data_IF_635522487112
#
_entry.id   IF_635522487112
#
_cell.length_a   1.000
_cell.length_b   1.000
_cell.length_c   1.000
_cell.angle_alpha   90.00
_cell.angle_beta   90.00
_cell.angle_gamma   90.00
#
_symmetry.space_group_name_H-M   'P 1'
#
loop_
_entity.id
_entity.type
_entity.pdbx_description
1 polymer ?
#
# COMPACT_ATOMS: atom_id res chain seq x y z
N UNK A 1 41.58 -36.24 25.90
CA UNK A 1 42.13 -34.45 26.38
C UNK A 1 40.54 -34.28 25.27
N UNK A 2 39.37 -34.19 26.04
CA UNK A 2 38.87 -32.81 27.00
C UNK A 2 38.36 -31.73 25.62
N UNK A 3 37.00 -31.99 25.45
CA UNK A 3 35.73 -31.06 26.17
C UNK A 3 36.53 -29.84 26.25
N UNK A 4 35.40 -28.89 25.55
CA UNK A 4 34.59 -27.78 26.09
C UNK A 4 33.12 -27.56 25.56
N UNK A 5 32.24 -27.56 26.04
CA UNK A 5 30.77 -27.35 25.71
C UNK A 5 30.35 -26.33 25.94
N UNK A 6 29.79 -25.43 25.18
CA UNK A 6 28.54 -24.09 25.49
C UNK A 6 27.66 -24.79 24.81
N UNK A 7 26.72 -24.77 25.26
CA UNK A 7 25.46 -25.23 25.07
C UNK A 7 24.70 -23.68 25.21
N UNK A 8 23.87 -22.43 24.20
CA UNK A 8 23.23 -21.79 24.77
C UNK A 8 22.16 -21.99 23.55
N UNK A 9 20.87 -22.12 24.69
CA UNK A 9 19.38 -22.03 24.23
C UNK A 9 18.96 -21.02 23.71
N UNK A 10 19.50 -20.86 22.36
CA UNK A 10 18.08 -19.91 21.35
C UNK A 10 16.59 -20.50 21.49
N UNK A 11 16.59 -19.33 22.62
CA UNK A 11 14.84 -19.60 22.71
C UNK A 11 14.22 -17.78 22.71
N UNK A 12 13.19 -17.98 21.62
CA UNK A 12 12.39 -16.94 21.30
C UNK A 12 13.05 -15.80 20.41
N UNK A 13 13.66 -15.84 19.08
CA UNK A 13 13.06 -15.22 17.91
C UNK A 13 12.09 -15.87 17.03
N UNK A 14 10.76 -15.53 17.27
CA UNK A 14 9.95 -15.30 16.53
C UNK A 14 9.87 -13.56 16.18
N UNK A 15 10.58 -13.97 15.08
CA UNK A 15 11.09 -12.35 14.00
C UNK A 15 9.64 -13.16 13.44
N UNK A 16 8.47 -12.19 13.66
CA UNK A 16 7.27 -11.82 13.04
C UNK A 16 8.01 -11.24 11.67
N UNK A 17 8.49 -11.63 10.54
CA UNK A 17 8.64 -11.02 9.16
C UNK A 17 6.85 -11.45 8.33
N UNK A 18 6.86 -10.71 8.77
CA UNK A 18 5.22 -10.37 8.21
C UNK A 18 5.87 -9.52 6.53
N UNK A 19 6.09 -10.28 5.64
CA UNK A 19 6.37 -10.49 3.87
C UNK A 19 5.70 -11.52 3.37
N UNK A 20 5.96 -10.75 2.35
CA UNK A 20 6.41 -11.94 0.81
C UNK A 20 5.07 -12.01 -0.32
N UNK A 21 5.86 -11.57 -1.54
CA UNK A 21 5.90 -12.11 -2.42
C UNK A 21 7.50 -12.79 -2.81
N UNK A 22 7.56 -13.89 -3.35
CA UNK A 22 8.89 -14.49 -3.20
C UNK A 22 9.76 -14.26 -3.32
N UNK A 23 10.77 -14.02 -2.69
CA UNK A 23 12.01 -14.28 -2.85
C UNK A 23 12.83 -15.59 -3.21
N UNK A 24 12.23 -16.11 -4.03
CA UNK A 24 13.12 -17.61 -4.36
C UNK A 24 14.10 -17.46 -5.25
N UNK A 25 15.63 -17.66 -5.03
CA UNK A 25 16.45 -17.90 -6.50
C UNK A 25 16.22 -18.79 -7.13
N UNK A 26 14.65 -19.73 -7.21
CA UNK A 26 14.80 -20.67 -7.87
C UNK A 26 13.56 -20.48 -9.19
N UNK A 27 13.02 -19.10 -9.06
CA UNK A 27 11.96 -18.91 -9.85
C UNK A 27 12.79 -17.97 -11.27
N UNK A 28 12.82 -18.28 -12.33
CA UNK A 28 13.67 -17.94 -13.65
C UNK A 28 12.70 -17.11 -14.00
N UNK A 29 12.64 -16.28 -15.08
CA UNK A 29 11.85 -14.95 -15.64
C UNK A 29 11.40 -15.47 -16.67
N UNK A 30 11.55 -16.92 -17.02
CA UNK A 30 11.48 -18.11 -18.41
C UNK A 30 9.88 -18.34 -17.63
N UNK A 31 9.85 -18.91 -16.45
CA UNK A 31 8.57 -19.03 -15.63
C UNK A 31 7.42 -18.41 -15.77
N UNK A 32 7.42 -17.18 -15.81
CA UNK A 32 6.11 -16.07 -15.87
C UNK A 32 6.04 -15.29 -17.43
N UNK A 33 7.23 -15.67 -18.16
CA UNK A 33 6.76 -15.65 -19.35
C UNK A 33 6.31 -16.63 -20.13
N UNK A 34 6.13 -18.12 -20.14
CA UNK A 34 6.05 -19.05 -21.00
C UNK A 34 3.85 -19.45 -20.91
N UNK A 35 3.26 -18.66 -19.62
CA UNK A 35 2.45 -18.77 -19.23
C UNK A 35 1.43 -17.41 -19.34
N UNK A 36 1.86 -16.47 -19.31
CA UNK A 36 1.09 -15.09 -20.15
C UNK A 36 -0.03 -15.26 -20.55
N UNK A 37 -0.88 -14.72 -20.89
CA UNK A 37 -2.06 -14.96 -21.73
C UNK A 37 -1.70 -13.92 -22.69
N UNK A 38 -2.19 -13.44 -24.00
CA UNK A 38 -2.09 -12.37 -24.72
C UNK A 38 -2.84 -11.13 -24.00
N UNK A 39 -2.40 -10.04 -23.34
CA UNK A 39 -2.48 -8.77 -22.65
C UNK A 39 -1.49 -8.18 -21.66
N UNK A 40 -2.22 -6.78 -21.36
CA UNK A 40 -0.80 -6.34 -20.50
C UNK A 40 -1.19 -6.49 -19.10
N UNK A 41 0.19 -6.29 -18.70
CA UNK A 41 0.93 -6.75 -17.63
C UNK A 41 1.86 -5.94 -17.17
N UNK A 42 2.01 -5.75 -16.02
CA UNK A 42 3.08 -4.70 -15.09
C UNK A 42 3.38 -4.96 -13.82
N UNK A 43 4.44 -4.98 -13.00
CA UNK A 43 4.68 -5.07 -11.79
C UNK A 43 5.87 -4.37 -10.96
N UNK A 44 5.02 -3.55 -10.04
CA UNK A 44 6.13 -2.59 -9.03
C UNK A 44 6.48 -2.95 -7.77
N UNK A 45 7.91 -2.86 -7.62
CA UNK A 45 8.76 -3.04 -6.39
C UNK A 45 8.23 -1.95 -5.35
N UNK A 46 8.59 -2.31 -3.95
CA UNK A 46 8.41 -1.45 -2.91
C UNK A 46 9.24 -0.16 -3.55
N UNK A 47 10.69 -0.06 -3.61
CA UNK A 47 11.30 0.87 -4.04
C UNK A 47 10.77 2.29 -5.44
N UNK A 48 9.46 2.91 -5.50
CA UNK A 48 9.36 3.68 -6.47
C UNK A 48 9.92 5.14 -6.71
N UNK A 49 11.13 5.46 -6.65
CA UNK A 49 11.48 6.13 -6.86
C UNK A 49 11.68 7.19 -8.03
N UNK A 50 11.23 8.01 -8.26
CA UNK A 50 11.61 9.17 -9.02
C UNK A 50 13.31 9.27 -9.05
N UNK A 51 13.61 9.26 -10.74
CA UNK A 51 15.27 10.11 -10.78
C UNK A 51 15.67 10.90 -10.69
N UNK A 52 16.10 11.63 -9.58
CA UNK A 52 16.82 12.92 -9.29
C UNK A 52 17.77 13.46 -10.41
N UNK A 53 18.63 12.81 -11.47
CA UNK A 53 19.46 13.24 -12.62
C UNK A 53 18.42 14.25 -12.85
N UNK A 54 18.86 15.43 -13.60
CA UNK A 54 18.59 15.86 -14.92
C UNK A 54 18.17 14.71 -16.21
N UNK A 55 17.11 14.98 -16.76
CA UNK A 55 17.34 14.22 -17.99
C UNK A 55 17.97 13.95 -19.19
N UNK A 56 18.98 12.59 -18.90
CA UNK A 56 20.25 12.57 -20.14
C UNK A 56 18.96 11.72 -21.19
N UNK A 57 19.06 12.75 -22.79
CA UNK A 57 18.63 12.27 -23.50
C UNK A 57 19.04 10.72 -24.27
N UNK A 58 20.21 10.37 -23.52
CA UNK A 58 20.70 8.96 -23.88
C UNK A 58 20.43 8.21 -23.39
N UNK A 59 19.27 7.94 -22.05
CA UNK A 59 18.99 6.67 -21.72
C UNK A 59 17.69 6.23 -22.89
N UNK A 60 18.13 5.81 -24.01
CA UNK A 60 18.20 4.99 -25.46
C UNK A 60 18.78 3.94 -24.91
N UNK A 61 18.09 2.82 -24.01
CA UNK A 61 18.21 1.26 -23.94
C UNK A 61 17.34 1.01 -22.66
N UNK A 62 16.37 1.38 -22.36
CA UNK A 62 14.98 0.65 -21.68
C UNK A 62 15.09 -0.88 -22.61
N UNK A 63 15.26 -2.26 -22.18
CA UNK A 63 14.77 -2.93 -23.18
C UNK A 63 13.37 -3.00 -23.11
N UNK A 64 12.68 -2.83 -24.57
CA UNK A 64 11.66 -2.58 -24.86
C UNK A 64 11.07 -4.36 -25.28
N UNK A 65 10.79 -4.35 -24.27
CA UNK A 65 9.85 -5.95 -24.02
C UNK A 65 9.20 -5.85 -22.87
N UNK A 66 8.12 -6.86 -22.51
CA UNK A 66 7.25 -7.35 -21.66
C UNK A 66 8.45 -7.62 -20.22
N UNK A 67 9.41 -7.84 -20.32
CA UNK A 67 10.56 -7.65 -19.24
C UNK A 67 10.77 -6.53 -18.76
N UNK A 68 10.50 -5.21 -19.50
CA UNK A 68 10.88 -4.14 -18.90
C UNK A 68 9.72 -3.61 -17.71
N UNK A 69 8.77 -4.59 -17.92
CA UNK A 69 7.26 -4.29 -17.16
C UNK A 69 7.28 -4.56 -15.80
N UNK A 70 8.45 -5.87 -15.44
CA UNK A 70 8.14 -6.02 -14.05
C UNK A 70 9.75 -5.98 -13.43
N UNK A 71 10.88 -5.14 -13.90
CA UNK A 71 12.26 -5.11 -13.18
C UNK A 71 12.28 -4.33 -12.01
N UNK A 72 11.27 -3.43 -11.52
CA UNK A 72 11.11 -2.41 -10.53
C UNK A 72 10.90 -3.70 -9.52
N UNK A 73 9.77 -4.83 -9.74
CA UNK A 73 9.96 -5.42 -8.98
C UNK A 73 10.45 -6.17 -8.37
N UNK A 74 12.55 -6.45 -9.07
CA UNK A 74 13.12 -7.42 -9.00
C UNK A 74 14.47 -6.78 -8.38
N UNK A 75 14.36 -5.46 -9.11
CA UNK A 75 15.67 -4.64 -8.53
C UNK A 75 14.99 -3.26 -8.07
N UNK A 76 15.52 -3.02 -6.98
CA UNK A 76 15.28 -1.47 -5.99
C UNK A 76 15.93 -0.35 -6.66
N UNK A 77 17.08 -0.43 -7.17
CA UNK A 77 17.76 0.38 -7.67
C UNK A 77 17.41 1.21 -8.85
N UNK A 78 16.54 0.83 -9.75
CA UNK A 78 15.69 0.60 -10.82
C UNK A 78 14.97 2.36 -10.77
N UNK A 79 15.64 3.33 -11.07
CA UNK A 79 14.49 4.52 -11.42
C UNK A 79 13.58 4.58 -12.54
N UNK A 80 11.86 5.28 -11.83
CA UNK A 80 10.73 5.13 -13.04
C UNK A 80 11.32 6.55 -13.55
N UNK A 81 11.73 6.38 -14.76
CA UNK A 81 12.62 7.80 -15.66
C UNK A 81 11.93 7.95 -16.51
N UNK A 82 11.23 7.29 -16.88
CA UNK A 82 9.42 7.45 -17.94
C UNK A 82 8.80 8.24 -18.00
N UNK A 83 8.38 8.69 -16.62
CA UNK A 83 7.60 9.93 -15.87
C UNK A 83 7.51 11.20 -17.03
N UNK A 84 8.84 11.69 -17.62
CA UNK A 84 8.91 13.01 -18.08
C UNK A 84 8.65 12.51 -19.80
N UNK A 85 8.74 11.38 -20.06
CA UNK A 85 8.77 10.78 -21.37
C UNK A 85 7.66 11.17 -22.11
N UNK A 86 6.17 10.37 -21.78
CA UNK A 86 5.51 10.70 -22.49
C UNK A 86 4.83 11.53 -22.25
N UNK A 87 4.88 12.60 -21.42
CA UNK A 87 4.47 14.00 -21.52
C UNK A 87 5.34 14.66 -22.55
N UNK A 88 6.65 15.07 -22.41
CA UNK A 88 7.28 15.19 -23.74
C UNK A 88 7.20 14.83 -24.93
N UNK A 89 7.01 13.79 -25.26
CA UNK A 89 6.79 12.77 -26.29
C UNK A 89 5.27 13.41 -26.94
N UNK A 90 4.25 12.95 -26.32
CA UNK A 90 2.88 13.50 -26.58
C UNK A 90 2.70 14.75 -26.95
N UNK A 91 3.17 15.81 -26.32
CA UNK A 91 3.25 17.45 -26.56
C UNK A 91 4.00 17.65 -27.12
N UNK A 92 4.87 17.62 -27.66
CA UNK A 92 5.68 17.70 -28.88
C UNK A 92 4.82 17.10 -29.94
N UNK A 93 4.10 15.80 -30.12
CA UNK A 93 3.27 15.32 -31.41
C UNK A 93 2.12 16.38 -31.53
N UNK A 94 1.13 16.62 -30.67
CA UNK A 94 0.29 17.42 -30.06
C UNK A 94 0.49 18.78 -30.60
N UNK A 95 1.25 19.50 -30.81
CA UNK A 95 2.00 20.38 -31.07
C UNK A 95 2.18 20.57 -32.63
N UNK A 96 2.22 19.66 -32.97
CA UNK A 96 2.68 19.36 -34.79
C UNK A 96 1.07 18.75 -35.28
N UNK A 97 -0.16 19.18 -34.06
CA UNK A 97 -1.25 18.71 -35.11
C UNK A 97 -1.65 16.83 -34.53
N UNK A 98 -0.59 16.35 -33.85
CA UNK A 98 -0.92 14.95 -33.81
C UNK A 98 -2.48 15.09 -33.09
N UNK A 99 -3.61 14.73 -33.39
CA UNK A 99 -5.04 14.65 -32.47
C UNK A 99 -5.12 13.61 -31.62
N UNK A 100 -4.42 11.96 -31.86
CA UNK A 100 -4.42 11.16 -30.98
C UNK A 100 -3.75 11.67 -29.97
N UNK A 101 -2.21 12.02 -30.20
CA UNK A 101 -1.28 12.37 -29.39
C UNK A 101 -1.96 13.40 -28.17
N UNK A 102 -2.71 14.08 -28.71
CA UNK A 102 -3.38 15.20 -27.91
C UNK A 102 -4.59 14.34 -27.09
N UNK A 103 -5.46 13.56 -27.40
CA UNK A 103 -6.22 13.05 -26.78
C UNK A 103 -5.46 11.95 -25.72
N UNK A 104 -4.63 11.48 -26.10
CA UNK A 104 -3.56 10.56 -25.09
C UNK A 104 -2.87 11.00 -23.84
N UNK A 105 -2.50 12.50 -24.27
CA UNK A 105 -1.96 13.48 -23.81
C UNK A 105 -2.85 14.02 -22.37
N UNK A 106 -4.08 14.15 -22.88
CA UNK A 106 -5.16 14.86 -22.32
C UNK A 106 -5.53 13.65 -20.68
N UNK A 107 -5.64 12.55 -21.23
CA UNK A 107 -6.24 11.28 -20.84
C UNK A 107 -5.15 11.01 -19.74
N UNK A 108 -3.61 10.42 -19.94
CA UNK A 108 -2.63 10.35 -18.89
C UNK A 108 -2.98 11.79 -18.20
N UNK A 109 -3.08 12.83 -18.24
CA UNK A 109 -2.99 13.79 -17.65
C UNK A 109 -4.11 13.97 -16.42
N UNK A 110 -5.35 13.60 -16.75
CA UNK A 110 -6.12 13.32 -16.16
C UNK A 110 -6.45 12.26 -15.41
N UNK A 111 -5.84 11.25 -15.41
CA UNK A 111 -5.22 9.90 -14.80
C UNK A 111 -4.71 9.94 -13.64
N UNK A 112 -3.30 11.19 -14.05
CA UNK A 112 -2.53 11.62 -12.74
C UNK A 112 -3.15 12.30 -12.01
N UNK A 113 -3.93 13.39 -12.06
CA UNK A 113 -4.69 13.93 -11.59
C UNK A 113 -5.74 13.08 -10.52
N UNK A 114 -6.17 12.60 -10.92
CA UNK A 114 -7.14 11.62 -10.34
C UNK A 114 -6.22 10.81 -9.02
N UNK A 115 -4.80 10.68 -9.53
CA UNK A 115 -3.99 9.96 -8.30
C UNK A 115 -3.17 10.60 -7.16
N UNK A 116 -3.33 12.16 -7.96
CA UNK A 116 -2.91 12.98 -6.99
C UNK A 116 -3.70 13.37 -5.81
N UNK A 117 -2.97 13.42 -4.34
CA UNK A 117 -4.07 14.37 -3.38
C UNK A 117 -4.46 15.14 -3.68
N UNK A 118 -5.79 15.91 -2.57
CA UNK A 118 -5.82 17.77 -3.13
C UNK A 118 -4.77 18.44 -2.80
N UNK A 119 -4.65 19.10 -3.15
CA UNK A 119 -3.70 20.62 -2.62
C UNK A 119 -2.40 20.46 -4.32
N UNK A 120 -2.54 19.54 -4.74
CA UNK A 120 -1.52 19.63 -5.97
C UNK A 120 -1.65 19.36 -7.51
N UNK A 121 -1.46 20.60 -8.44
CA UNK A 121 -2.43 20.01 -9.36
C UNK A 121 -1.01 20.42 -10.62
N UNK A 122 -1.55 19.74 -11.62
CA UNK A 122 -0.85 20.31 -12.55
C UNK A 122 -0.71 21.54 -12.81
N UNK A 123 0.64 22.52 -13.18
CA UNK A 123 0.83 23.31 -13.91
C UNK A 123 1.00 23.32 -15.19
N UNK A 124 -0.33 23.31 -15.84
CA UNK A 124 -0.60 22.76 -17.66
C UNK A 124 -0.21 24.58 -18.39
N UNK A 125 0.38 25.73 -17.02
CA UNK A 125 1.24 26.64 -18.53
C UNK A 125 2.58 26.56 -18.49
N UNK A 126 3.10 25.78 -17.20
CA UNK A 126 4.37 25.63 -17.27
C UNK A 126 5.27 24.17 -17.61
N UNK A 127 4.76 23.50 -18.73
CA UNK A 127 5.87 22.69 -19.41
C UNK A 127 6.81 23.79 -20.26
N UNK A 128 7.91 23.90 -19.24
CA UNK A 128 8.99 25.11 -19.08
C UNK A 128 9.33 24.30 -20.64
N UNK A 129 10.04 25.15 -21.62
CA UNK A 129 11.03 24.90 -23.02
C UNK A 129 12.02 24.35 -22.63
N UNK A 130 12.26 23.73 -21.11
CA UNK A 130 13.38 22.31 -20.80
C UNK A 130 12.65 21.11 -20.61
N UNK A 131 11.27 21.19 -20.82
CA UNK A 131 10.75 19.85 -20.77
C UNK A 131 10.23 19.59 -19.33
N UNK A 132 10.38 20.44 -18.07
CA UNK A 132 10.52 20.54 -16.65
C UNK A 132 8.83 20.51 -16.54
N UNK A 133 8.48 19.03 -15.94
CA UNK A 133 6.66 19.45 -15.48
C UNK A 133 7.01 20.29 -14.18
N UNK A 134 5.92 20.68 -13.82
CA UNK A 134 5.58 21.46 -12.80
C UNK A 134 4.42 21.43 -12.01
N UNK A 135 3.80 22.05 -10.93
CA UNK A 135 2.98 21.27 -10.03
C UNK A 135 2.59 22.95 -9.34
N UNK A 136 1.13 23.11 -9.31
CA UNK A 136 0.64 24.00 -8.63
C UNK A 136 0.38 23.35 -7.03
N UNK A 137 1.18 24.02 -6.17
CA UNK A 137 1.11 23.10 -4.90
C UNK A 137 0.52 24.57 -3.87
N UNK A 138 -0.40 24.52 -3.37
CA UNK A 138 -0.95 25.62 -2.85
C UNK A 138 -0.40 27.30 -3.29
N UNK A 139 -1.12 27.03 -4.44
CA UNK A 139 -1.24 27.85 -5.02
C UNK A 139 0.20 28.34 -5.88
N UNK A 140 1.70 28.28 -5.82
CA UNK A 140 3.13 28.21 -6.03
C UNK A 140 2.94 27.32 -6.76
N UNK A 141 3.78 27.96 -8.11
CA UNK A 141 4.40 26.55 -9.56
C UNK A 141 5.99 26.25 -8.82
N UNK A 142 6.10 24.62 -8.69
CA UNK A 142 6.96 24.03 -8.17
C UNK A 142 7.32 23.15 -8.79
N UNK A 143 8.91 22.19 -9.06
CA UNK A 143 8.93 21.69 -9.70
C UNK A 143 8.92 20.39 -8.87
N UNK A 144 9.18 19.13 -10.02
CA UNK A 144 8.54 17.88 -9.47
C UNK A 144 9.82 17.44 -8.60
N UNK A 145 11.00 17.56 -8.17
CA UNK A 145 11.82 17.37 -7.29
C UNK A 145 11.68 18.33 -5.93
N UNK A 146 10.40 19.36 -6.02
CA UNK A 146 10.48 19.86 -4.74
C UNK A 146 8.97 19.28 -4.04
N UNK A 147 8.22 18.26 -4.66
CA UNK A 147 7.22 17.96 -3.74
C UNK A 147 8.10 16.79 -2.83
N UNK A 148 6.95 16.29 -1.88
CA UNK A 148 6.94 15.39 -0.71
C UNK A 148 7.36 13.57 -1.33
N UNK A 149 8.27 12.95 -0.57
CA UNK A 149 8.13 12.15 -1.33
C UNK A 149 6.90 10.64 -1.86
N UNK A 150 6.08 10.74 -0.80
CA UNK A 150 4.53 10.02 -1.07
C UNK A 150 4.13 11.05 -2.30
N UNK A 151 3.93 12.24 -2.41
CA UNK A 151 3.81 12.78 -4.05
C UNK A 151 4.69 12.18 -5.09
N UNK A 152 5.47 11.91 -5.18
CA UNK A 152 6.46 11.56 -5.96
C UNK A 152 6.53 10.14 -6.53
N UNK A 153 6.28 9.50 -5.47
CA UNK A 153 5.92 7.81 -5.61
C UNK A 153 4.45 7.19 -6.12
N UNK A 154 4.01 8.06 -6.16
CA UNK A 154 2.30 8.35 -6.67
C UNK A 154 2.83 8.64 -8.12
N UNK A 155 3.09 9.86 -8.97
CA UNK A 155 3.54 10.49 -9.73
C UNK A 155 4.30 9.37 -10.32
N UNK A 156 5.35 8.52 -9.80
CA UNK A 156 6.64 7.69 -10.66
C UNK A 156 5.35 6.23 -10.79
N UNK A 157 4.73 5.76 -9.99
CA UNK A 157 4.11 5.00 -10.28
C UNK A 157 2.94 5.12 -11.31
N UNK A 158 2.33 5.98 -11.63
CA UNK A 158 1.19 6.95 -12.36
C UNK A 158 1.90 6.85 -13.75
N UNK A 159 2.41 7.95 -13.44
CA UNK A 159 3.41 8.26 -14.72
C UNK A 159 4.15 7.03 -15.60
N UNK A 160 4.53 6.19 -15.06
CA UNK A 160 5.11 4.67 -15.68
C UNK A 160 4.37 3.92 -16.59
N UNK A 161 2.96 3.87 -15.35
CA UNK A 161 1.69 2.91 -15.64
C UNK A 161 1.38 3.56 -16.88
N UNK A 162 0.93 5.13 -16.99
CA UNK A 162 0.34 5.69 -17.71
C UNK A 162 1.42 5.22 -19.20
N UNK A 163 2.71 4.98 -18.67
CA UNK A 163 3.49 5.73 -20.40
C UNK A 163 3.62 4.22 -21.20
N UNK A 164 3.72 3.17 -20.06
CA UNK A 164 3.67 1.83 -20.62
C UNK A 164 2.05 1.27 -21.09
N UNK A 165 1.22 2.29 -20.66
CA UNK A 165 -0.24 1.41 -21.49
C UNK A 165 -0.68 1.95 -22.76
N UNK A 166 0.32 3.32 -22.97
CA UNK A 166 0.65 4.34 -24.35
C UNK A 166 1.34 3.66 -25.45
N UNK A 167 2.17 2.74 -24.69
CA UNK A 167 2.91 2.46 -25.77
C UNK A 167 2.64 0.40 -25.60
N UNK A 168 1.87 0.30 -24.82
CA UNK A 168 1.15 -1.55 -25.33
C UNK A 168 0.38 -1.39 -26.12
N UNK A 169 -0.75 0.53 -26.33
CA UNK A 169 -2.21 0.36 -27.15
C UNK A 169 -1.65 1.36 -27.89
N UNK A 170 -1.08 1.53 -28.94
CA UNK A 170 -0.66 2.22 -29.54
C UNK A 170 -1.92 2.97 -30.57
N UNK A 171 -2.94 2.22 -30.97
CA UNK A 171 -3.82 2.23 -31.71
C UNK A 171 -4.81 2.25 -30.82
N UNK A 172 -4.84 2.60 -29.45
CA UNK A 172 -5.72 2.83 -28.68
C UNK A 172 -6.44 4.12 -28.68
N UNK A 173 -7.77 4.66 -28.49
CA UNK A 173 -8.56 5.81 -28.40
C UNK A 173 -8.09 6.54 -27.01
N UNK A 174 -7.57 5.52 -26.00
CA UNK A 174 -8.33 5.84 -24.28
C UNK A 174 -6.99 4.79 -23.88
N UNK A 175 -5.75 4.61 -23.74
CA UNK A 175 -5.23 3.56 -23.12
C UNK A 175 -5.21 3.03 -21.89
N UNK A 176 -5.93 4.06 -21.29
CA UNK A 176 -5.76 4.37 -19.37
C UNK A 176 -7.12 3.33 -19.54
N UNK A 177 -7.94 3.14 -20.26
CA UNK A 177 -9.17 2.23 -20.32
C UNK A 177 -9.03 0.77 -20.74
N UNK A 178 -7.67 0.33 -21.44
CA UNK A 178 -7.38 -0.85 -21.76
C UNK A 178 -7.42 -1.72 -20.54
N UNK A 179 -7.72 -3.15 -20.69
CA UNK A 179 -7.41 -4.33 -19.96
C UNK A 179 -5.96 -4.72 -19.50
N UNK A 180 -5.85 -5.16 -18.43
CA UNK A 180 -4.49 -5.71 -18.04
C UNK A 180 -4.22 -6.02 -16.93
N UNK A 181 -3.47 -6.50 -15.95
CA UNK A 181 -3.35 -6.48 -14.76
C UNK A 181 -1.72 -6.25 -14.07
N UNK A 182 -2.04 -5.35 -13.18
CA UNK A 182 -0.92 -4.33 -12.69
C UNK A 182 -0.68 -5.35 -11.00
N UNK A 183 0.67 -5.67 -10.83
CA UNK A 183 0.75 -6.23 -9.17
C UNK A 183 1.72 -4.99 -8.82
N UNK A 184 1.47 -4.16 -7.48
CA UNK A 184 2.38 -3.28 -6.87
C UNK A 184 2.69 -3.99 -5.36
N UNK A 185 3.60 -3.98 -4.94
CA UNK A 185 4.28 -4.51 -3.70
C UNK A 185 4.55 -3.13 -2.99
N UNK A 186 4.34 -3.23 -1.44
CA UNK A 186 3.91 -1.84 -0.61
C UNK A 186 3.59 -0.97 -1.20
N UNK A 187 1.68 -1.48 -1.67
CA UNK A 187 1.22 -0.33 -2.18
C UNK A 187 1.74 1.65 -1.10
N UNK A 188 1.39 0.82 -0.10
CA UNK A 188 1.66 2.32 1.49
C UNK A 188 2.71 2.49 1.75
N UNK A 189 4.11 2.02 1.32
CA UNK A 189 5.28 3.32 1.44
C UNK A 189 5.20 4.52 0.76
N UNK A 190 5.79 5.18 1.51
CA UNK A 190 5.86 6.39 1.56
C UNK A 190 4.77 7.79 1.56
N UNK A 191 3.64 6.67 1.46
CA UNK A 191 2.01 6.97 1.61
C UNK A 191 1.55 7.84 2.86
N UNK A 192 1.46 9.16 3.16
CA UNK A 192 0.86 9.68 4.50
C UNK A 192 -0.29 9.10 4.87
N UNK A 193 -0.84 8.22 6.10
CA UNK A 193 -2.04 7.41 6.27
C UNK A 193 -3.13 8.07 5.82
N UNK A 194 -3.54 9.26 5.60
CA UNK A 194 -4.68 10.17 4.85
C UNK A 194 -4.89 9.35 3.19
N UNK A 195 -3.40 9.16 2.87
CA UNK A 195 -4.04 8.53 1.16
C UNK A 195 -3.68 7.70 1.07
N UNK A 196 -3.42 6.40 2.09
CA UNK A 196 -3.35 5.12 2.02
C UNK A 196 -4.45 4.76 2.30
N UNK A 197 -6.12 5.82 3.13
CA UNK A 197 -6.67 4.94 2.35
C UNK A 197 -7.88 5.61 1.22
N UNK A 198 -6.88 5.95 0.34
CA UNK A 198 -8.09 6.34 -0.78
C UNK A 198 -7.07 6.09 -1.82
N UNK A 199 -5.89 5.42 -1.80
CA UNK A 199 -5.19 5.14 -3.01
C UNK A 199 -5.63 4.35 -3.95
N UNK A 200 -6.09 3.23 -3.35
CA UNK A 200 -6.46 2.19 -3.96
C UNK A 200 -8.34 2.45 -4.46
N UNK A 201 -8.76 3.08 -3.92
CA UNK A 201 -9.73 4.17 -5.06
C UNK A 201 -9.27 4.76 -6.63
N UNK A 202 -8.45 5.32 -6.01
CA UNK A 202 -8.05 6.44 -6.63
C UNK A 202 -7.01 6.16 -8.39
N UNK A 203 -6.60 4.57 -7.86
CA UNK A 203 -5.89 3.62 -8.71
C UNK A 203 -7.02 3.04 -9.79
N UNK A 204 -8.04 2.60 -9.06
CA UNK A 204 -9.45 2.30 -10.02
C UNK A 204 -10.04 3.21 -10.86
N UNK A 205 -10.12 4.49 -10.11
CA UNK A 205 -10.86 5.63 -10.83
C UNK A 205 -9.67 5.74 -12.14
N UNK A 206 -8.67 6.09 -12.13
CA UNK A 206 -7.82 6.07 -12.98
C UNK A 206 -7.41 5.14 -14.45
N UNK A 207 -7.36 4.27 -13.66
CA UNK A 207 -7.47 2.96 -14.75
C UNK A 207 -8.47 1.46 -14.22
N UNK A 208 -9.74 2.12 -14.71
CA UNK A 208 -11.02 1.26 -14.38
C UNK A 208 -11.10 -0.21 -14.81
N UNK A 209 -10.07 -0.81 -15.29
CA UNK A 209 -10.07 -1.35 -16.83
C UNK A 209 -9.24 -2.91 -16.37
N UNK A 210 -8.28 -2.27 -15.08
CA UNK A 210 -7.24 -2.90 -14.52
C UNK A 210 -7.28 -3.65 -13.45
N UNK A 211 -6.88 -4.69 -13.45
CA UNK A 211 -6.90 -5.67 -12.43
C UNK A 211 -5.73 -5.28 -11.40
N UNK A 212 -5.97 -4.96 -10.30
CA UNK A 212 -4.06 -4.53 -9.11
C UNK A 212 -4.68 -5.56 -8.15
N UNK A 213 -3.65 -6.24 -8.28
CA UNK A 213 -2.93 -7.10 -6.96
C UNK A 213 -2.00 -6.25 -6.05
N UNK A 214 -2.27 -6.47 -5.09
CA UNK A 214 -1.42 -5.05 -4.27
C UNK A 214 -0.46 -6.06 -2.78
N UNK A 215 0.40 -5.83 -2.42
CA UNK A 215 0.71 -5.83 -1.19
C UNK A 215 0.40 -4.88 -0.34
N UNK A 216 0.48 -4.98 0.95
CA UNK A 216 0.56 -3.75 1.77
C UNK A 216 0.67 -4.44 3.40
N UNK A 217 1.26 -3.80 4.13
CA UNK A 217 1.26 -3.53 5.58
C UNK A 217 0.78 -2.79 6.33
N UNK A 218 -0.67 -1.33 5.46
CA UNK A 218 -1.53 -0.86 6.40
C UNK A 218 -2.71 -1.37 5.87
N UNK A 219 -3.38 -1.55 7.23
CA UNK A 219 -4.82 -1.62 7.27
C UNK A 219 -5.68 -0.72 6.97
N UNK A 220 -5.22 0.82 6.79
CA UNK A 220 -5.90 1.91 5.87
C UNK A 220 -6.16 1.60 3.87
N UNK A 221 -4.78 0.94 3.70
CA UNK A 221 -5.07 0.68 2.08
C UNK A 221 -6.41 -0.45 1.73
N UNK A 222 -6.20 -1.59 2.97
CA UNK A 222 -6.65 -2.76 2.90
C UNK A 222 -8.00 -2.41 3.36
N UNK A 223 -8.95 -1.95 4.18
CA UNK A 223 -9.77 -1.09 4.59
C UNK A 223 -10.94 -0.26 3.30
N UNK A 224 -9.62 1.14 2.61
CA UNK A 224 -9.97 1.61 2.04
C UNK A 224 -10.29 0.97 0.58
N UNK A 225 -9.56 -0.01 -0.05
CA UNK A 225 -10.00 -1.12 -1.03
C UNK A 225 -11.43 -0.97 -0.91
N UNK A 226 -12.27 -1.20 0.18
CA UNK A 226 -13.62 -1.66 -0.11
C UNK A 226 -14.66 -0.64 -0.29
N UNK A 227 -14.07 0.57 -0.15
CA UNK A 227 -14.70 1.66 -0.09
C UNK A 227 -15.26 1.84 -1.34
N UNK A 228 -16.25 2.17 -2.33
CA UNK A 228 -16.49 2.94 -3.20
C UNK A 228 -16.78 4.59 -3.10
N UNK A 229 -15.79 5.28 -2.99
CA UNK A 229 -16.22 6.98 -2.30
C UNK A 229 -17.59 7.48 -3.56
N UNK A 230 -17.24 7.20 -4.59
CA UNK A 230 -18.46 7.73 -5.84
C UNK A 230 -20.10 7.12 -5.34
N UNK A 231 -20.05 6.13 -5.38
CA UNK A 231 -21.13 5.45 -4.90
C UNK A 231 -22.02 5.56 -3.73
N UNK A 232 -20.78 5.71 -2.40
CA UNK A 232 -20.80 5.71 -1.10
C UNK A 232 -21.54 4.17 -0.86
N UNK A 233 -20.48 3.14 -0.98
CA UNK A 233 -21.08 1.84 -1.45
C UNK A 233 -20.09 0.64 -0.82
N UNK A 234 -20.04 -0.46 -0.32
CA UNK A 234 -19.12 -1.30 -0.01
C UNK A 234 -19.16 -2.12 -1.36
N UNK A 235 -17.93 -2.21 -1.57
CA UNK A 235 -17.16 -3.20 -2.83
C UNK A 235 -17.30 -4.66 -2.69
N UNK A 236 -18.10 -5.40 -3.52
CA UNK A 236 -18.11 -7.14 -3.47
C UNK A 236 -17.02 -7.67 -4.37
N UNK A 237 -16.33 -6.60 -5.34
CA UNK A 237 -15.15 -7.54 -5.99
C UNK A 237 -13.74 -6.99 -5.41
N UNK A 238 -13.65 -7.00 -4.15
CA UNK A 238 -12.62 -6.97 -3.27
C UNK A 238 -12.05 -7.90 -3.05
N UNK A 239 -10.81 -8.89 -2.80
CA UNK A 239 -10.08 -10.30 -2.07
C UNK A 239 -9.25 -9.63 -1.19
N UNK A 240 -9.29 -9.56 -0.06
CA UNK A 240 -8.37 -10.02 1.12
C UNK A 240 -7.98 -11.42 1.22
N UNK A 241 -6.23 -11.61 1.17
CA UNK A 241 -6.09 -12.68 0.86
C UNK A 241 -4.48 -12.32 1.82
N UNK A 242 -4.96 -13.54 2.67
CA UNK A 242 -2.97 -13.73 3.32
C UNK A 242 -2.18 -14.91 3.24
N UNK A 243 -1.25 -14.31 2.97
CA UNK A 243 -0.21 -15.20 2.70
C UNK A 243 0.95 -15.34 3.20
N UNK A 244 1.25 -17.00 3.75
CA UNK A 244 1.93 -17.64 4.66
C UNK A 244 2.76 -18.13 3.98
N UNK A 245 4.20 -17.95 4.38
CA UNK A 245 5.32 -19.04 3.73
C UNK A 245 5.44 -20.03 4.75
N UNK A 246 6.07 -21.13 4.71
CA UNK A 246 6.48 -22.33 5.50
C UNK A 246 7.13 -23.21 4.77
N UNK A 247 8.24 -23.27 5.52
CA UNK A 247 9.04 -24.36 4.76
C UNK A 247 8.96 -24.38 3.22
N UNK A 248 9.25 -23.57 3.15
CA UNK A 248 9.35 -22.81 1.33
C UNK A 248 7.98 -22.95 0.28
N UNK A 249 7.11 -23.42 1.29
CA UNK A 249 5.53 -23.21 0.58
C UNK A 249 5.05 -22.65 1.02
N UNK A 250 4.27 -21.53 -0.07
CA UNK A 250 3.70 -20.42 0.17
C UNK A 250 1.83 -21.28 0.05
N UNK A 251 1.19 -20.56 0.83
CA UNK A 251 -0.09 -20.61 1.29
C UNK A 251 -1.01 -19.77 1.47
N UNK A 252 -2.07 -19.83 0.29
CA UNK A 252 -3.00 -18.68 0.52
C UNK A 252 -4.24 -18.68 1.06
N UNK A 253 -4.62 -18.00 1.81
CA UNK A 253 -5.65 -17.91 2.77
C UNK A 253 -6.85 -16.53 2.81
N UNK A 254 -7.87 -17.24 2.11
CA UNK A 254 -9.09 -15.68 1.64
C UNK A 254 -9.26 -15.70 3.32
N UNK A 255 -9.32 -14.12 3.44
CA UNK A 255 -9.79 -13.44 4.59
C UNK A 255 -11.61 -12.86 4.29
N UNK A 256 -12.46 -13.19 4.73
CA UNK A 256 -13.72 -12.91 4.85
C UNK A 256 -14.34 -12.08 5.39
N UNK A 257 -13.37 -11.55 6.44
CA UNK A 257 -13.47 -10.32 7.23
C UNK A 257 -14.46 -9.35 6.40
N UNK A 258 -15.00 -8.50 7.39
CA UNK A 258 -15.45 -7.25 6.49
C UNK A 258 -14.77 -6.28 7.56
N UNK A 259 -13.51 -6.01 6.90
CA UNK A 259 -12.56 -5.04 6.59
C UNK A 259 -13.08 -3.58 6.60
N UNK A 260 -14.34 -3.37 5.81
CA UNK A 260 -14.54 -1.91 5.61
C UNK A 260 -15.49 -1.37 6.76
N UNK A 261 -16.08 -2.52 7.86
CA UNK A 261 -16.63 -1.94 8.99
C UNK A 261 -15.81 -2.12 9.92
N UNK A 262 -14.63 -2.35 10.01
CA UNK A 262 -13.96 -2.52 11.28
C UNK A 262 -12.99 -0.97 11.74
N UNK A 263 -12.62 -0.15 12.71
CA UNK A 263 -11.95 0.23 13.19
C UNK A 263 -10.61 0.06 12.59
N UNK A 264 -9.36 0.69 12.76
CA UNK A 264 -8.01 0.78 12.24
C UNK A 264 -7.38 -0.66 13.53
N UNK A 265 -7.92 -0.15 14.71
CA UNK A 265 -7.01 -1.11 15.50
C UNK A 265 -7.40 -2.65 15.59
N UNK A 266 -9.14 -2.48 14.92
CA UNK A 266 -9.66 -4.30 14.95
C UNK A 266 -8.96 -4.84 13.40
N UNK A 267 -8.90 -4.04 12.59
CA UNK A 267 -8.17 -4.35 11.17
C UNK A 267 -6.92 -4.98 11.60
N UNK A 268 -5.90 -4.60 12.49
CA UNK A 268 -4.68 -4.63 12.94
C UNK A 268 -4.77 -6.31 13.17
N UNK A 269 -5.80 -6.23 14.43
CA UNK A 269 -5.63 -7.46 15.42
C UNK A 269 -6.84 -9.08 14.37
N UNK A 270 -7.01 -8.31 13.16
CA UNK A 270 -7.84 -8.92 12.55
C UNK A 270 -6.57 -10.47 11.62
N UNK A 271 -7.17 -12.08 11.26
CA UNK A 271 -6.28 -12.24 10.77
C UNK A 271 -5.91 -11.84 9.20
N UNK A 272 -6.58 -10.70 8.15
CA UNK A 272 -5.59 -10.37 7.18
C UNK A 272 -4.08 -9.27 8.20
N UNK A 273 -3.64 -8.98 9.17
CA UNK A 273 -2.58 -8.43 9.71
C UNK A 273 -1.94 -9.09 11.01
N UNK A 274 -2.92 -9.69 11.88
CA UNK A 274 -2.37 -10.56 12.83
C UNK A 274 -1.63 -9.97 13.93
N UNK A 275 -1.34 -8.75 14.19
CA UNK A 275 -1.18 -8.04 14.93
C UNK A 275 -1.92 -8.64 16.27
N UNK A 276 -1.00 -8.94 17.02
CA UNK A 276 -1.15 -9.37 18.58
C UNK A 276 -1.38 -8.19 19.65
N UNK A 277 -0.73 -7.00 19.57
CA UNK A 277 -0.95 -5.93 20.70
C UNK A 277 -1.23 -4.41 19.94
N UNK A 278 -1.59 -3.93 19.65
CA UNK A 278 -2.00 -2.23 19.11
C UNK A 278 -0.88 -1.62 20.10
N UNK A 279 -0.68 -1.69 21.49
CA UNK A 279 0.32 -0.72 22.48
C UNK A 279 1.74 -1.22 22.60
N UNK A 280 2.55 -0.70 22.55
CA UNK A 280 3.97 -0.89 23.16
C UNK A 280 3.74 -2.21 24.05
N UNK A 281 4.19 -2.92 24.10
CA UNK A 281 4.44 -4.64 24.44
C UNK A 281 4.83 -3.92 26.00
N UNK A 282 5.43 -3.37 26.69
CA UNK A 282 5.24 -3.23 28.38
C UNK A 282 4.08 -2.25 28.85
N UNK A 283 3.13 -1.85 27.64
CA UNK A 283 2.34 -0.81 27.79
C UNK A 283 0.92 -1.95 28.15
N UNK A 284 1.04 -3.17 26.56
CA UNK A 284 0.10 -4.02 26.78
C UNK A 284 0.02 -4.87 28.05
N UNK A 285 1.12 -5.40 28.24
CA UNK A 285 1.66 -6.47 29.45
C UNK A 285 0.68 -5.94 30.73
N UNK A 286 0.81 -5.09 31.02
CA UNK A 286 0.24 -4.22 32.11
C UNK A 286 -1.24 -3.97 32.03
N UNK A 287 -1.36 -3.97 30.61
CA UNK A 287 -3.35 -3.51 30.55
C UNK A 287 -3.90 -5.12 30.74
N UNK A 288 -3.19 -5.88 30.25
CA UNK A 288 -3.88 -7.66 30.25
C UNK A 288 -3.53 -7.69 31.50
N UNK A 289 -2.65 -7.87 32.50
CA UNK A 289 -2.28 -8.39 33.92
C UNK A 289 -3.21 -7.27 34.64
N UNK A 290 -3.92 -6.36 34.30
CA UNK A 290 -4.26 -5.37 35.18
C UNK A 290 -6.13 -6.13 34.55
N UNK A 291 -6.37 -6.76 33.52
CA UNK A 291 -7.84 -6.80 32.97
C UNK A 291 -7.77 -8.54 33.69
N UNK A 292 -6.58 -9.11 33.86
CA UNK A 292 -6.73 -10.35 34.43
C UNK A 292 -6.90 -10.19 35.59
N UNK A 293 -6.43 -9.22 36.55
CA UNK A 293 -6.73 -9.52 38.07
C UNK A 293 -7.92 -8.95 38.22
N UNK A 294 -8.69 -8.42 37.60
CA UNK A 294 -9.81 -7.58 37.69
C UNK A 294 -11.48 -8.87 37.84
N UNK A 295 -10.56 -9.50 36.74
CA UNK A 295 -11.66 -11.12 36.71
C UNK A 295 -11.47 -12.00 37.64
N UNK A 296 -10.17 -12.45 38.18
CA UNK A 296 -9.84 -13.60 39.61
C UNK A 296 -11.03 -12.83 40.76
N UNK A 297 -11.63 -13.86 41.13
CA UNK A 297 -12.72 -13.73 42.32
C UNK A 297 -11.82 -13.63 43.64
N UNK A 298 -10.81 -14.51 43.94
CA UNK A 298 -10.12 -14.58 44.94
C UNK A 298 -8.75 -14.17 45.08
N UNK A 299 -8.46 -13.26 44.99
CA UNK A 299 -7.08 -12.43 45.16
C UNK A 299 -5.86 -12.34 45.78
N UNK A 300 -4.71 -12.78 46.06
CA UNK A 300 -4.11 -13.15 47.25
C UNK A 300 -3.41 -11.67 47.63
N UNK A 301 -2.90 -11.43 48.46
CA UNK A 301 -2.30 -10.29 49.10
C UNK A 301 -1.43 -9.57 48.31
N UNK A 302 -0.29 -10.26 47.62
CA UNK A 302 0.50 -9.95 46.65
C UNK A 302 -0.28 -9.59 45.77
N UNK A 303 -1.21 -9.95 44.81
CA UNK A 303 -1.91 -9.88 43.60
C UNK A 303 -2.80 -8.19 44.04
N UNK A 304 -3.21 -8.40 45.26
CA UNK A 304 -4.08 -6.87 46.07
C UNK A 304 -2.99 -5.51 45.59
N UNK A 305 -2.26 -5.64 45.97
CA UNK A 305 -0.88 -5.07 45.75
C UNK A 305 -0.61 -4.62 44.22
N UNK A 306 0.01 -5.56 43.50
CA UNK A 306 -0.19 -5.75 42.15
C UNK A 306 -1.30 -4.69 41.59
N UNK A 307 -2.46 -4.90 41.55
CA UNK A 307 -3.59 -4.61 41.36
C UNK A 307 -3.85 -3.04 41.59
N UNK A 308 -3.85 -2.24 42.84
CA UNK A 308 -3.19 -1.30 43.33
C UNK A 308 -2.22 -0.16 42.49
N UNK A 309 -0.78 -1.22 42.47
CA UNK A 309 0.38 -0.49 41.18
C UNK A 309 -0.18 -0.38 39.84
N UNK A 310 -0.84 -1.28 39.61
CA UNK A 310 -1.65 -1.11 38.21
C UNK A 310 -2.74 -0.16 37.91
N UNK A 311 -3.55 -0.14 39.12
CA UNK A 311 -4.53 1.17 38.90
C UNK A 311 -4.10 2.55 38.86
N UNK A 312 -2.82 2.67 39.60
CA UNK A 312 -2.35 4.03 39.26
C UNK A 312 -1.61 4.05 38.15
N UNK A 313 -0.86 2.82 37.36
CA UNK A 313 -0.71 2.92 36.07
C UNK A 313 -1.81 3.24 35.00
N UNK A 314 -2.66 2.87 35.21
CA UNK A 314 -4.15 2.88 34.57
C UNK A 314 -4.70 4.41 34.76
N UNK A 315 -4.71 4.94 35.89
CA UNK A 315 -5.34 6.20 35.93
C UNK A 315 -4.20 7.13 35.64
N UNK A 316 -2.91 7.24 35.22
CA UNK A 316 -1.84 7.93 34.56
C UNK A 316 -1.76 8.03 33.04
N UNK A 317 -1.99 6.31 32.69
CA UNK A 317 -1.90 6.30 31.19
C UNK A 317 -3.40 6.52 30.60
N UNK A 318 -4.18 5.91 31.48
CA UNK A 318 -5.98 6.39 30.78
C UNK A 318 -5.84 5.26 29.18
N UNK A 319 -5.63 4.43 29.11
CA UNK A 319 -5.37 3.98 28.03
C UNK A 319 -7.20 3.85 27.02
N UNK A 320 -7.20 4.05 25.90
CA UNK A 320 -8.49 4.39 25.06
C UNK A 320 -7.89 3.16 24.13
N UNK A 321 -9.68 2.70 24.03
CA UNK A 321 -9.70 1.66 22.59
C UNK A 321 -9.17 0.33 22.87
N UNK A 322 -9.42 -0.21 24.42
CA UNK A 322 -8.80 -1.71 24.28
C UNK A 322 -11.07 -2.60 25.00
N UNK A 323 -10.76 -3.39 25.63
CA UNK A 323 -11.71 -4.32 25.91
C UNK A 323 -12.67 -2.73 27.16
N UNK A 324 -14.10 -2.70 27.13
CA UNK A 324 -14.31 -2.09 27.59
C UNK A 324 -14.52 -2.88 29.37
N UNK A 325 -13.94 -1.90 30.23
CA UNK A 325 -13.82 -2.37 31.50
C UNK A 325 -15.44 -3.10 31.93
N UNK A 326 -14.79 -4.28 32.79
CA UNK A 326 -16.25 -5.14 33.62
C UNK A 326 -17.03 -4.03 34.27
N UNK A 327 -18.85 -4.46 33.66
CA UNK A 327 -19.45 -3.49 33.82
C UNK A 327 -19.81 -1.97 33.50
N UNK A 328 -19.08 -1.72 32.88
CA UNK A 328 -18.65 -0.52 32.26
C UNK A 328 -20.16 -0.30 31.57
N UNK A 329 -20.70 1.21 30.69
CA UNK A 329 -21.65 1.38 29.77
C UNK A 329 -21.06 0.63 28.70
N UNK A 330 -20.19 0.76 27.90
CA UNK A 330 -19.70 0.18 26.64
C UNK A 330 -19.53 -1.53 26.71
N UNK A 331 -19.44 -1.72 27.90
CA UNK A 331 -19.16 -3.10 27.68
C UNK A 331 -20.85 -3.89 28.24
N UNK A 332 -21.31 -3.06 28.49
CA UNK A 332 -23.05 -3.80 28.57
C UNK A 332 -23.85 -3.06 27.08
N UNK A 333 -23.57 -2.03 26.42
CA UNK A 333 -23.46 -2.49 24.76
C UNK A 333 -23.18 -2.63 23.92
N UNK A 334 -21.65 -3.45 23.60
CA UNK A 334 -21.14 -4.36 23.09
C UNK A 334 -21.93 -5.49 23.33
N UNK A 335 -22.38 -6.09 24.78
CA UNK A 335 -23.08 -7.40 24.78
C UNK A 335 -24.64 -7.41 24.33
N UNK A 336 -24.94 -6.02 24.11
CA UNK A 336 -26.43 -6.17 24.05
C UNK A 336 -26.55 -5.74 22.33
N UNK A 337 -25.34 -5.17 21.99
CA UNK A 337 -25.45 -5.62 20.35
C UNK A 337 -24.99 -6.84 19.44
N UNK A 338 -23.98 -7.61 20.30
CA UNK A 338 -23.65 -8.78 19.97
C UNK A 338 -24.63 -9.99 19.96
N UNK A 339 -26.35 -9.60 21.04
CA UNK A 339 -27.11 -10.60 21.34
C UNK A 339 -28.45 -10.02 20.49
N UNK A 340 -28.43 -8.75 19.88
CA UNK A 340 -29.44 -8.39 18.92
C UNK A 340 -28.91 -8.35 17.83
N UNK A 341 -28.04 -8.47 16.64
CA UNK A 341 -27.38 -8.64 15.94
C UNK A 341 -26.62 -9.78 15.58
N UNK A 342 -26.38 -10.55 16.23
CA UNK A 342 -25.95 -12.48 16.00
C UNK A 342 -26.93 -13.12 14.94
#
# INVERSE_FOLDING_TARGET
MSQLSASIKENDDNLWEYGFFIRNQSITFADIYNKTPKGFSAAYGAFRRLSRKEFSPLIEFQEQGIRANFITLFDEDTPLTTFNQWISSLDYRSVKGDMAARRKLESGLSALSLLLPGGVEFDRSALDNDGQIRFIAQGTSVPTYALSDGYRSVLALGGDLIWRLINAFPDSEDPMKEEGVVLIDELDIHLHPRWQAWIAQKLRSAFPNIQFIVATHSPLVAMGAYWNGETGELRDDVLTLKLEINDGKASVQRIDDDLAAMDINRALESPAFGMVAPRPPEVEKKIDRYDELLEVEQRTAAEETELQKLQRFMAEVRPIGGKPAPGSFEAKLEDYLREKLG
#
